data_IF_098162394748
#
_entry.id   IF_098162394748
#
_cell.length_a   1.000
_cell.length_b   1.000
_cell.length_c   1.000
_cell.angle_alpha   90.00
_cell.angle_beta   90.00
_cell.angle_gamma   90.00
#
_symmetry.space_group_name_H-M   'P 1'
#
loop_
_entity.id
_entity.type
_entity.pdbx_description
1 polymer ?
#
# COMPACT_ATOMS: atom_id res chain seq x y z
N UNK A 1 -24.74 -56.46 -8.92
CA UNK A 1 -25.44 -55.43 -7.98
C UNK A 1 -23.75 -53.81 -8.32
N UNK A 2 -24.88 -53.13 -9.14
CA UNK A 2 -25.16 -52.31 -9.24
C UNK A 2 -24.14 -50.95 -9.03
N UNK A 3 -23.28 -50.67 -9.72
CA UNK A 3 -23.79 -49.81 -10.91
C UNK A 3 -24.75 -48.55 -10.77
N UNK A 4 -24.10 -47.56 -10.19
CA UNK A 4 -25.16 -46.20 -10.64
C UNK A 4 -24.15 -45.16 -11.42
N UNK A 5 -24.72 -44.67 -12.20
CA UNK A 5 -24.32 -43.34 -13.00
C UNK A 5 -24.71 -42.08 -12.27
N UNK A 6 -23.76 -40.69 -12.58
CA UNK A 6 -24.13 -39.80 -12.04
C UNK A 6 -23.80 -38.85 -14.12
N UNK A 7 -24.88 -38.17 -14.05
CA UNK A 7 -24.87 -37.62 -15.75
C UNK A 7 -23.95 -36.38 -15.91
N UNK A 8 -23.12 -35.99 -16.76
CA UNK A 8 -22.36 -35.10 -17.31
C UNK A 8 -23.43 -34.14 -17.59
N UNK A 9 -23.33 -33.16 -16.48
CA UNK A 9 -24.63 -31.88 -17.02
C UNK A 9 -23.46 -30.92 -17.63
N UNK A 10 -24.07 -30.78 -19.03
CA UNK A 10 -24.08 -29.87 -20.05
C UNK A 10 -23.72 -28.37 -19.71
N UNK A 11 -23.41 -27.70 -18.97
CA UNK A 11 -23.24 -26.42 -18.70
C UNK A 11 -22.84 -25.33 -19.99
N UNK A 12 -23.89 -25.32 -20.92
CA UNK A 12 -24.03 -24.00 -21.52
C UNK A 12 -23.68 -22.94 -21.09
N UNK A 13 -22.12 -22.60 -21.26
CA UNK A 13 -21.74 -21.04 -20.74
C UNK A 13 -22.66 -20.47 -21.37
N UNK A 14 -23.75 -19.31 -20.82
CA UNK A 14 -23.77 -18.26 -21.14
C UNK A 14 -23.03 -17.50 -20.57
N UNK A 15 -21.88 -16.75 -22.30
CA UNK A 15 -21.23 -15.60 -21.95
C UNK A 15 -21.71 -14.47 -20.76
N UNK A 16 -22.08 -14.43 -20.02
CA UNK A 16 -22.08 -13.24 -18.85
C UNK A 16 -20.73 -12.46 -19.59
N UNK A 17 -21.39 -11.62 -20.13
CA UNK A 17 -20.13 -10.40 -20.41
C UNK A 17 -20.37 -9.91 -19.33
N UNK A 18 -19.21 -9.76 -18.37
CA UNK A 18 -19.24 -8.83 -16.68
C UNK A 18 -19.09 -7.61 -17.81
N UNK A 19 -19.98 -6.85 -16.82
CA UNK A 19 -19.66 -5.52 -17.36
C UNK A 19 -18.03 -4.93 -17.44
N UNK A 20 -17.84 -4.49 -18.25
CA UNK A 20 -16.57 -3.63 -18.28
C UNK A 20 -16.20 -2.94 -16.83
N UNK A 21 -15.76 -2.86 -15.70
CA UNK A 21 -15.55 -2.44 -14.84
C UNK A 21 -15.33 -0.61 -15.35
N UNK A 22 -16.45 0.01 -15.04
CA UNK A 22 -15.91 1.57 -15.20
C UNK A 22 -15.27 2.24 -14.62
N UNK A 23 -14.67 3.27 -15.53
CA UNK A 23 -13.12 3.99 -15.38
C UNK A 23 -13.46 4.74 -14.24
N UNK A 24 -12.56 4.70 -13.05
CA UNK A 24 -12.00 5.61 -11.70
C UNK A 24 -13.20 7.21 -12.43
N UNK A 25 -13.82 7.62 -11.14
CA UNK A 25 -14.59 8.97 -10.71
C UNK A 25 -13.83 10.24 -11.48
N UNK A 26 -13.84 11.10 -11.92
CA UNK A 26 -13.19 12.33 -12.53
C UNK A 26 -12.61 12.90 -10.90
N UNK A 27 -11.39 13.36 -11.14
CA UNK A 27 -10.67 14.18 -9.89
C UNK A 27 -11.47 15.53 -9.55
N UNK A 28 -11.75 15.69 -8.30
CA UNK A 28 -12.10 16.53 -7.22
C UNK A 28 -10.96 17.61 -7.88
N UNK A 29 -11.22 18.79 -7.07
CA UNK A 29 -10.26 19.91 -6.98
C UNK A 29 -9.18 19.74 -6.84
N UNK A 30 -7.85 20.18 -7.17
CA UNK A 30 -6.07 19.50 -7.27
C UNK A 30 -5.88 20.24 -5.84
N UNK A 31 -5.56 19.41 -5.11
CA UNK A 31 -5.17 19.69 -3.55
C UNK A 31 -3.68 19.07 -3.53
N UNK A 32 -3.06 18.48 -4.19
CA UNK A 32 -1.63 17.57 -4.20
C UNK A 32 -0.97 17.96 -5.49
N UNK A 33 -0.74 18.92 -5.56
CA UNK A 33 0.17 19.29 -6.65
C UNK A 33 1.24 18.83 -6.87
N UNK A 34 2.00 18.81 -6.00
CA UNK A 34 3.48 17.58 -6.61
C UNK A 34 3.39 16.22 -5.65
N UNK A 35 2.54 15.44 -6.32
CA UNK A 35 2.30 13.96 -5.73
C UNK A 35 3.98 12.97 -5.82
N UNK A 36 4.80 13.51 -6.65
CA UNK A 36 5.81 12.84 -6.72
C UNK A 36 6.80 13.09 -5.05
N UNK A 37 6.76 14.29 -4.69
CA UNK A 37 7.07 14.92 -3.10
C UNK A 37 6.50 13.86 -2.23
N UNK A 38 5.52 13.16 -2.21
CA UNK A 38 5.08 12.68 -1.37
C UNK A 38 5.01 10.79 -1.34
N UNK A 39 5.97 10.32 -3.15
CA UNK A 39 6.40 8.86 -2.63
C UNK A 39 7.58 8.77 -3.17
N UNK A 40 8.22 9.82 -3.14
CA UNK A 40 10.17 9.92 -3.25
C UNK A 40 10.93 10.71 -2.01
N UNK A 41 12.10 10.05 -1.65
CA UNK A 41 12.74 11.09 -0.04
C UNK A 41 13.19 12.12 -0.38
N UNK A 42 13.32 13.16 0.06
CA UNK A 42 14.37 14.11 -0.37
C UNK A 42 16.05 13.54 0.45
N UNK A 43 16.91 13.03 -0.35
CA UNK A 43 18.43 12.75 0.33
C UNK A 43 18.54 13.17 1.36
N UNK A 44 18.88 12.23 2.15
CA UNK A 44 19.58 12.60 3.51
C UNK A 44 20.38 12.10 3.97
N UNK A 45 21.08 12.47 4.97
CA UNK A 45 22.65 12.02 5.83
C UNK A 45 22.24 10.41 6.02
N UNK A 46 21.37 9.63 5.87
CA UNK A 46 21.40 8.44 6.51
C UNK A 46 20.57 7.21 5.58
N UNK A 47 20.25 6.20 6.21
CA UNK A 47 19.27 5.14 6.15
C UNK A 47 18.15 5.08 7.02
N UNK A 48 16.68 5.17 6.66
CA UNK A 48 15.39 5.22 7.31
C UNK A 48 15.34 3.77 7.43
N UNK A 49 15.43 3.45 9.44
CA UNK A 49 14.50 2.36 9.49
C UNK A 49 13.25 2.61 10.13
N UNK A 50 12.74 1.07 10.37
CA UNK A 50 11.83 1.20 11.30
C UNK A 50 12.12 1.27 12.56
N UNK A 51 11.02 1.31 13.64
CA UNK A 51 11.39 1.22 15.29
C UNK A 51 11.71 -1.02 15.34
N UNK A 52 12.25 -0.49 16.68
CA UNK A 52 12.55 0.49 17.42
C UNK A 52 14.23 0.38 17.27
N UNK A 53 14.80 1.55 17.99
CA UNK A 53 15.89 1.63 18.22
C UNK A 53 17.12 0.84 18.46
N UNK A 54 18.29 0.73 18.35
CA UNK A 54 19.05 2.44 17.32
C UNK A 54 19.11 1.86 16.35
N UNK A 55 18.43 0.70 15.45
CA UNK A 55 18.66 -0.25 14.29
C UNK A 55 17.14 -0.96 14.14
N UNK A 56 16.27 -0.66 13.20
CA UNK A 56 15.31 -0.96 13.25
C UNK A 56 15.46 -2.39 12.50
N UNK A 57 13.98 -3.45 12.33
CA UNK A 57 14.39 -4.67 11.82
C UNK A 57 14.40 -4.40 9.99
N UNK A 58 13.63 -3.11 9.53
CA UNK A 58 13.74 -3.16 7.90
C UNK A 58 14.02 -1.89 7.57
N UNK A 59 14.95 -1.47 6.55
CA UNK A 59 15.87 -0.32 6.60
C UNK A 59 14.72 0.38 5.17
N UNK A 60 14.48 1.24 4.76
CA UNK A 60 13.88 1.62 3.56
C UNK A 60 14.10 3.11 2.80
N UNK A 61 14.25 2.72 1.67
CA UNK A 61 14.37 3.80 0.96
C UNK A 61 13.49 4.50 -0.21
N UNK A 62 13.39 5.22 -0.67
CA UNK A 62 12.41 6.23 -1.53
C UNK A 62 13.27 7.03 -2.90
N UNK A 63 13.19 5.95 -3.45
CA UNK A 63 14.15 6.69 -4.66
C UNK A 63 13.05 7.01 -5.73
N UNK A 64 13.02 8.38 -5.94
CA UNK A 64 12.67 8.59 -7.77
C UNK A 64 13.50 8.31 -8.87
N UNK A 65 12.28 7.67 -9.54
CA UNK A 65 13.23 6.95 -10.83
C UNK A 65 13.07 7.79 -12.20
N UNK A 66 12.20 8.29 -11.97
CA UNK A 66 11.58 9.30 -13.07
C UNK A 66 10.77 10.39 -12.53
N UNK A 67 9.80 11.28 -13.58
CA UNK A 67 9.03 12.28 -12.79
C UNK A 67 7.25 11.58 -12.56
N UNK A 68 7.39 9.95 -12.82
CA UNK A 68 6.02 9.90 -13.15
C UNK A 68 6.53 8.33 -11.64
N UNK A 69 7.34 7.77 -11.78
CA UNK A 69 7.87 6.79 -10.91
C UNK A 69 8.54 6.84 -9.82
N UNK A 70 8.36 6.01 -8.87
CA UNK A 70 9.42 6.23 -7.54
C UNK A 70 9.21 4.31 -7.62
N UNK A 71 10.43 4.04 -6.35
CA UNK A 71 10.20 3.12 -6.08
C UNK A 71 10.75 3.02 -4.57
N UNK A 72 9.92 2.17 -4.00
CA UNK A 72 10.23 1.86 -2.18
C UNK A 72 11.15 0.74 -2.12
N UNK A 73 12.35 0.63 -1.85
CA UNK A 73 13.06 -0.54 -1.37
C UNK A 73 12.94 -0.81 0.24
N UNK A 74 12.67 -2.02 1.04
CA UNK A 74 12.92 -2.64 1.62
C UNK A 74 14.16 -3.85 2.15
N UNK A 75 14.81 -3.52 2.93
CA UNK A 75 16.05 -3.98 3.52
C UNK A 75 15.77 -5.27 4.58
N UNK A 76 15.71 -6.16 4.75
CA UNK A 76 15.45 -6.87 6.56
C UNK A 76 16.86 -7.12 6.75
N UNK A 77 17.06 -6.85 7.94
CA UNK A 77 17.90 -7.91 8.88
C UNK A 77 18.38 -8.99 8.63
N UNK A 78 19.63 -9.48 8.51
CA UNK A 78 20.81 -8.75 8.33
C UNK A 78 21.15 -7.90 7.38
N UNK A 79 20.71 -6.63 7.07
CA UNK A 79 21.25 -5.68 6.27
C UNK A 79 22.10 -5.85 5.06
N UNK A 80 21.83 -5.34 3.49
CA UNK A 80 23.14 -5.50 2.76
C UNK A 80 22.81 -6.05 1.18
N UNK A 81 23.06 -7.05 0.80
CA UNK A 81 22.90 -8.21 -0.87
C UNK A 81 21.45 -8.54 -0.11
N UNK A 82 21.01 -7.94 -1.29
CA UNK A 82 19.47 -8.55 -1.31
C UNK A 82 18.87 -9.93 -1.38
N UNK A 83 18.42 -10.23 -0.52
CA UNK A 83 17.83 -11.95 -0.24
C UNK A 83 16.09 -11.77 0.32
N UNK A 84 15.68 -11.98 -1.21
CA UNK A 84 14.09 -12.33 -0.98
C UNK A 84 13.61 -13.06 0.15
N UNK A 85 14.28 -14.28 0.42
CA UNK A 85 14.00 -15.12 1.79
C UNK A 85 13.60 -14.48 2.53
N UNK A 86 14.37 -13.24 3.21
CA UNK A 86 14.25 -12.39 4.20
C UNK A 86 13.25 -11.37 3.99
N UNK A 87 12.62 -11.38 3.22
CA UNK A 87 11.94 -10.07 3.03
C UNK A 87 12.10 -8.91 2.08
N UNK A 88 13.37 -9.43 1.64
CA UNK A 88 13.86 -8.06 0.81
C UNK A 88 12.93 -8.17 -0.44
N UNK A 89 13.34 -6.85 -1.25
CA UNK A 89 12.06 -6.30 -2.00
C UNK A 89 11.91 -4.86 -2.33
N UNK A 90 10.81 -4.65 -2.80
CA UNK A 90 10.11 -3.32 -3.24
C UNK A 90 8.68 -3.09 -3.40
N UNK A 91 8.13 -1.84 -3.67
CA UNK A 91 6.88 -1.61 -3.80
C UNK A 91 7.34 0.18 -4.87
N UNK A 92 6.62 -0.68 -6.63
CA UNK A 92 6.59 0.46 -6.98
C UNK A 92 5.23 1.84 -7.44
N UNK A 93 5.59 2.73 -7.63
CA UNK A 93 4.46 3.64 -7.49
C UNK A 93 4.19 4.78 -8.66
N UNK A 94 3.41 4.86 -9.60
CA UNK A 94 3.33 5.47 -10.84
C UNK A 94 2.47 6.39 -10.78
N UNK A 95 2.45 7.58 -11.34
CA UNK A 95 1.79 8.77 -11.24
C UNK A 95 0.77 9.02 -12.70
N UNK A 96 -0.56 8.50 -12.47
CA UNK A 96 -1.11 8.30 -13.97
C UNK A 96 -1.46 9.38 -14.45
N UNK A 97 -1.92 9.28 -15.96
CA UNK A 97 -2.47 10.72 -16.97
C UNK A 97 -3.48 11.25 -16.28
N UNK A 98 -4.75 10.17 -15.66
CA UNK A 98 -5.94 10.89 -14.92
C UNK A 98 -5.86 10.96 -13.62
N UNK A 99 -4.18 11.20 -13.45
CA UNK A 99 -4.01 12.14 -11.71
C UNK A 99 -4.30 11.28 -10.62
N UNK A 100 -4.29 9.85 -10.64
CA UNK A 100 -3.91 8.90 -9.39
C UNK A 100 -2.84 8.46 -9.63
N UNK A 101 -2.52 8.11 -8.35
CA UNK A 101 -1.20 7.28 -8.29
C UNK A 101 -1.39 6.21 -7.72
N UNK A 102 -0.55 5.31 -8.25
CA UNK A 102 -1.16 3.91 -8.29
C UNK A 102 0.24 2.90 -7.34
N UNK A 103 0.26 2.06 -6.84
CA UNK A 103 1.10 0.92 -6.77
C UNK A 103 0.96 0.12 -7.80
N UNK A 104 1.88 -0.11 -8.33
CA UNK A 104 1.76 -0.77 -10.17
C UNK A 104 3.14 -2.12 -9.66
N UNK A 105 3.20 -2.97 -8.68
CA UNK A 105 4.18 -3.96 -8.04
C UNK A 105 4.60 -3.68 -7.02
N UNK A 106 5.15 -5.37 -6.75
CA UNK A 106 5.39 -5.27 -5.20
C UNK A 106 6.32 -6.58 -5.25
N UNK A 107 7.56 -6.53 -4.51
CA UNK A 107 8.27 -7.77 -4.00
C UNK A 107 8.33 -7.85 -2.45
N UNK A 108 7.54 -8.85 -2.02
CA UNK A 108 7.63 -9.21 -0.82
C UNK A 108 7.85 -10.15 -0.03
N UNK A 109 8.21 -10.31 1.51
CA UNK A 109 8.43 -11.31 1.92
C UNK A 109 7.18 -12.56 1.96
N UNK A 110 7.37 -13.66 1.27
CA UNK A 110 6.22 -14.32 1.05
C UNK A 110 6.27 -14.94 -0.38
N UNK A 111 6.68 -14.07 -1.30
CA UNK A 111 6.45 -14.58 -2.95
C UNK A 111 7.57 -14.17 -3.10
N UNK A 112 8.07 -15.07 -4.12
CA UNK A 112 9.22 -15.71 -5.04
C UNK A 112 9.22 -14.61 -6.09
N UNK A 113 8.61 -14.09 -6.57
CA UNK A 113 8.37 -13.23 -7.49
C UNK A 113 7.96 -12.02 -7.53
N UNK A 114 7.85 -10.96 -8.75
CA UNK A 114 7.31 -9.64 -8.86
C UNK A 114 5.75 -9.79 -8.78
N UNK A 115 5.08 -9.08 -7.69
CA UNK A 115 3.19 -9.19 -8.10
C UNK A 115 3.20 -7.83 -8.91
N UNK A 116 2.22 -7.58 -9.89
CA UNK A 116 2.03 -6.93 -10.76
C UNK A 116 0.50 -6.47 -10.46
N UNK A 117 0.23 -5.56 -9.99
CA UNK A 117 -1.03 -5.00 -9.64
C UNK A 117 -1.69 -4.18 -11.21
N UNK A 118 -2.37 -5.55 -11.95
CA UNK A 118 -3.29 -5.22 -12.98
C UNK A 118 -4.25 -4.22 -13.25
N UNK A 119 -4.30 -3.51 -14.07
CA UNK A 119 -6.23 -2.83 -13.64
C UNK A 119 -6.20 -2.14 -15.05
N UNK A 120 -5.31 -0.92 -15.02
CA UNK A 120 -5.71 0.03 -16.36
C UNK A 120 -5.61 -0.75 -17.43
N UNK A 121 -4.53 -1.15 -18.09
CA UNK A 121 -4.40 -2.38 -19.14
C UNK A 121 -5.73 -3.23 -19.21
N UNK A 122 -5.81 -3.77 -17.98
CA UNK A 122 -7.04 -4.65 -18.31
C UNK A 122 -8.75 -4.12 -18.22
N UNK A 123 -8.63 -2.97 -18.50
CA UNK A 123 -9.77 -1.88 -18.10
C UNK A 123 -10.85 -2.09 -16.67
N UNK A 124 -9.75 -1.96 -16.02
CA UNK A 124 -10.16 -1.62 -14.39
C UNK A 124 -9.10 -0.20 -14.31
N UNK A 125 -8.66 -0.17 -13.28
CA UNK A 125 -8.31 1.09 -12.58
C UNK A 125 -6.69 0.69 -11.50
N UNK A 126 -6.34 -0.47 -11.31
CA UNK A 126 -5.34 -0.76 -10.71
C UNK A 126 -5.33 -0.09 -9.53
N UNK A 127 -3.98 -0.49 -8.34
CA UNK A 127 -4.25 0.03 -6.95
C UNK A 127 -4.08 1.41 -6.91
N UNK A 128 -4.82 1.83 -6.54
CA UNK A 128 -5.05 3.13 -6.19
C UNK A 128 -4.54 3.43 -4.78
N UNK A 129 -3.26 4.51 -4.77
CA UNK A 129 -2.97 4.78 -3.54
C UNK A 129 -3.53 5.81 -2.76
N UNK A 130 -3.71 7.12 -4.12
CA UNK A 130 -4.39 8.52 -3.91
C UNK A 130 -4.81 8.99 -5.06
N UNK A 131 -5.37 10.08 -4.92
CA UNK A 131 -5.92 11.16 -6.27
C UNK A 131 -5.18 12.21 -5.81
N UNK A 132 -5.15 13.41 -6.90
CA UNK A 132 -4.25 14.83 -6.85
C UNK A 132 -5.49 15.47 -5.72
N UNK A 133 -6.78 14.59 -5.84
CA UNK A 133 -7.81 15.62 -4.88
C UNK A 133 -7.96 15.11 -3.58
N UNK A 134 -6.77 15.05 -3.11
CA UNK A 134 -6.87 14.80 -1.66
C UNK A 134 -7.56 15.62 -0.02
N UNK A 135 -8.46 15.59 -0.05
CA UNK A 135 -9.24 16.42 0.54
C UNK A 135 -8.00 16.69 2.20
N UNK A 136 -8.75 17.28 2.81
CA UNK A 136 -7.90 17.90 4.49
C UNK A 136 -9.67 17.59 5.20
N UNK A 137 -9.70 17.49 6.07
CA UNK A 137 -10.57 16.94 7.33
C UNK A 137 -11.57 16.19 6.90
N UNK A 138 -11.78 15.08 5.78
CA UNK A 138 -12.73 14.40 5.79
C UNK A 138 -11.74 13.31 4.45
N UNK A 139 -12.55 11.92 4.42
CA UNK A 139 -11.97 11.16 3.30
C UNK A 139 -12.86 11.10 1.96
N UNK A 140 -11.69 10.97 0.77
CA UNK A 140 -12.59 10.71 -0.57
C UNK A 140 -12.20 9.20 -0.86
N UNK A 141 -13.40 8.70 -1.37
CA UNK A 141 -13.23 7.50 -1.30
C UNK A 141 -13.71 7.00 -3.27
N UNK A 142 -12.77 6.05 -3.27
CA UNK A 142 -13.03 5.41 -4.50
C UNK A 142 -13.08 4.29 -5.03
N UNK A 143 -13.97 3.18 -5.68
CA UNK A 143 -13.59 1.65 -5.83
C UNK A 143 -12.68 1.70 -6.62
N UNK A 144 -11.81 0.82 -6.20
CA UNK A 144 -10.64 -0.02 -7.35
C UNK A 144 -11.09 -1.24 -7.91
N UNK A 145 -10.23 -1.20 -8.95
CA UNK A 145 -10.79 -2.39 -9.72
C UNK A 145 -9.26 -2.77 -10.20
N UNK A 146 -8.58 -4.33 -9.97
CA UNK A 146 -7.64 -4.74 -10.03
C UNK A 146 -7.48 -6.57 -10.13
N UNK A 147 -6.28 -6.61 -10.56
CA UNK A 147 -5.58 -8.12 -9.99
C UNK A 147 -4.50 -8.11 -9.82
N UNK A 148 -4.16 -9.25 -9.23
CA UNK A 148 -2.71 -9.38 -8.66
C UNK A 148 -2.08 -10.56 -10.13
N UNK A 149 -0.78 -9.83 -10.69
CA UNK A 149 -0.44 -11.09 -11.70
C UNK A 149 0.91 -11.31 -11.77
N UNK A 150 1.51 -12.30 -12.86
CA UNK A 150 2.99 -12.58 -12.56
C UNK A 150 3.50 -11.83 -13.81
N UNK A 151 2.41 -11.78 -14.95
CA UNK A 151 3.34 -10.40 -15.30
C UNK A 151 2.30 -9.23 -15.75
N UNK A 152 3.24 -8.00 -16.33
CA UNK A 152 2.05 -6.55 -16.26
C UNK A 152 1.22 -6.74 -17.27
N UNK A 153 1.47 -7.64 -18.52
CA UNK A 153 0.30 -7.43 -19.93
C UNK A 153 -0.69 -8.88 -19.43
N UNK A 154 -0.40 -9.61 -17.93
CA UNK A 154 -1.49 -10.91 -18.13
C UNK A 154 -2.87 -10.45 -16.95
N UNK A 155 -3.97 -10.28 -18.12
CA UNK A 155 -4.88 -9.45 -17.96
C UNK A 155 -6.12 -10.61 -17.53
N UNK A 156 -6.36 -10.81 -16.23
CA UNK A 156 -7.28 -12.63 -16.14
C UNK A 156 -8.91 -11.83 -16.60
N UNK A 157 -9.75 -12.61 -16.80
CA UNK A 157 -11.44 -12.68 -17.13
C UNK A 157 -12.10 -11.95 -16.72
N UNK A 158 -11.66 -11.31 -15.16
CA UNK A 158 -12.69 -10.65 -14.01
C UNK A 158 -11.20 -9.86 -13.03
N UNK A 159 -11.53 -8.26 -12.44
CA UNK A 159 -10.74 -7.91 -11.85
C UNK A 159 -11.55 -8.14 -10.51
N UNK A 160 -11.22 -8.06 -9.48
CA UNK A 160 -11.35 -8.05 -7.92
C UNK A 160 -11.63 -6.40 -7.81
N UNK A 161 -12.81 -5.95 -6.57
CA UNK A 161 -13.07 -4.54 -6.01
C UNK A 161 -12.35 -4.82 -5.16
N UNK A 162 -11.65 -3.27 -4.90
CA UNK A 162 -11.04 -2.75 -3.56
C UNK A 162 -11.38 -1.01 -3.15
N UNK A 163 -12.04 -1.16 -2.47
CA UNK A 163 -12.56 0.40 -1.68
C UNK A 163 -11.22 1.17 -1.73
N UNK A 164 -10.69 2.36 -2.20
CA UNK A 164 -9.74 3.31 -1.83
C UNK A 164 -10.26 4.31 -0.63
N UNK A 165 -9.69 4.31 0.35
CA UNK A 165 -10.27 6.25 0.65
C UNK A 165 -8.80 6.70 1.07
N UNK A 166 -8.74 8.09 0.73
CA UNK A 166 -6.86 8.74 1.16
C UNK A 166 -7.91 10.13 1.72
N UNK A 167 -6.45 10.83 2.88
CA UNK A 167 -7.19 12.51 2.65
C UNK A 167 -5.74 13.04 2.98
N UNK A 168 -5.33 14.25 3.49
CA UNK A 168 -4.53 14.89 2.98
C UNK A 168 -4.12 15.60 4.74
N UNK A 169 -3.19 15.11 5.49
CA UNK A 169 -3.06 16.12 6.84
C UNK A 169 -1.96 16.40 7.40
N UNK A 170 -1.88 17.11 8.37
CA UNK A 170 -0.40 17.41 8.86
C UNK A 170 -0.69 16.18 10.07
N UNK A 171 0.65 15.84 10.34
CA UNK A 171 0.86 14.10 11.51
C UNK A 171 2.21 14.47 11.68
N UNK A 172 1.66 14.37 13.24
CA UNK A 172 2.94 14.09 14.17
C UNK A 172 3.40 13.15 14.21
N UNK A 173 5.16 12.51 13.70
CA UNK A 173 5.22 11.44 13.76
C UNK A 173 6.85 11.63 14.99
N UNK A 174 7.08 10.17 15.81
CA UNK A 174 8.01 10.34 16.46
C UNK A 174 9.60 9.90 15.27
N UNK A 175 10.37 11.11 15.40
CA UNK A 175 11.59 10.66 14.86
C UNK A 175 12.80 10.38 15.72
N UNK A 176 13.74 9.36 15.07
CA UNK A 176 15.08 9.65 15.98
C UNK A 176 16.15 10.01 14.92
N UNK A 177 17.02 10.40 14.79
CA UNK A 177 17.92 11.21 14.48
C UNK A 177 19.66 10.20 15.05
N UNK A 178 20.48 9.43 14.75
CA UNK A 178 21.15 8.91 15.32
C UNK A 178 20.89 8.40 16.71
N UNK A 179 19.68 7.92 17.44
CA UNK A 179 19.19 8.24 18.49
C UNK A 179 18.72 9.21 19.28
N UNK A 180 18.52 10.29 18.50
CA UNK A 180 18.44 11.17 19.73
C UNK A 180 16.62 11.22 19.16
N UNK A 181 15.98 11.26 19.90
CA UNK A 181 14.51 11.33 19.64
C UNK A 181 14.11 12.82 19.82
N UNK A 182 12.87 12.82 18.39
CA UNK A 182 12.22 14.33 18.01
C UNK A 182 10.98 14.20 17.80
N UNK A 183 9.86 15.23 17.62
CA UNK A 183 8.70 14.60 16.86
C UNK A 183 9.03 16.11 15.79
N UNK A 184 8.51 15.44 14.87
CA UNK A 184 8.20 16.41 13.40
C UNK A 184 6.87 16.56 13.17
N UNK A 185 5.28 17.38 12.54
CA UNK A 185 4.56 17.36 11.37
C UNK A 185 5.55 17.56 10.21
N UNK A 186 4.86 16.10 9.58
CA UNK A 186 4.90 16.15 8.09
C UNK A 186 3.41 16.36 6.98
N UNK A 187 3.27 16.72 6.69
CA UNK A 187 1.85 16.93 5.57
C UNK A 187 2.40 15.36 5.13
N UNK A 188 0.80 14.80 5.12
CA UNK A 188 0.78 13.30 4.36
C UNK A 188 0.09 12.55 4.17
N UNK A 189 0.09 12.25 2.63
CA UNK A 189 -1.32 11.50 2.75
C UNK A 189 -1.12 10.73 3.22
N UNK A 190 -3.10 10.37 3.27
CA UNK A 190 -3.21 8.71 4.07
C UNK A 190 -3.87 7.75 3.60
N UNK A 191 -3.36 7.05 3.25
CA UNK A 191 -4.23 5.78 2.24
C UNK A 191 -4.72 4.62 2.80
N UNK A 192 -6.18 4.51 2.68
CA UNK A 192 -6.31 3.13 3.25
C UNK A 192 -6.74 1.96 1.61
N UNK A 193 -6.57 0.78 1.45
CA UNK A 193 -7.00 -0.26 0.69
C UNK A 193 -7.52 -1.32 1.07
N UNK A 194 -8.91 -1.50 0.76
CA UNK A 194 -9.82 -2.65 1.22
C UNK A 194 -9.88 -3.47 0.35
N UNK A 195 -9.37 -5.03 0.53
CA UNK A 195 -10.01 -6.27 -0.07
C UNK A 195 -11.00 -6.27 -0.49
N UNK A 196 -12.29 -5.39 -0.56
CA UNK A 196 -13.53 -5.43 -0.76
C UNK A 196 -13.81 -3.95 -1.22
N UNK A 197 -15.48 -4.08 -1.63
CA UNK A 197 -15.46 -2.84 -2.20
C UNK A 197 -16.37 -2.09 -1.01
N UNK A 198 -16.56 -2.95 0.18
CA UNK A 198 -16.97 -2.02 1.19
C UNK A 198 -15.81 -2.35 2.68
N UNK A 199 -16.16 -1.60 3.96
CA UNK A 199 -15.41 -2.08 4.98
C UNK A 199 -16.00 -2.63 5.45
N UNK A 200 -17.42 -3.13 5.95
CA UNK A 200 -18.20 -4.09 5.88
C UNK A 200 -17.91 -5.63 5.62
N UNK A 201 -17.38 -5.29 4.32
CA UNK A 201 -17.31 -6.66 3.62
C UNK A 201 -15.77 -6.89 4.05
N UNK A 202 -14.84 -6.09 3.88
CA UNK A 202 -13.68 -6.27 4.03
C UNK A 202 -12.67 -6.88 4.72
N UNK A 203 -11.95 -7.85 4.92
CA UNK A 203 -11.31 -8.21 5.64
C UNK A 203 -9.76 -8.22 5.95
N UNK A 204 -9.40 -7.88 5.60
CA UNK A 204 -7.89 -6.88 5.04
C UNK A 204 -8.02 -5.44 4.63
N UNK A 205 -7.12 -4.41 5.27
CA UNK A 205 -6.82 -3.55 5.11
C UNK A 205 -5.41 -2.89 5.47
N UNK A 206 -5.04 -2.44 4.27
CA UNK A 206 -3.10 -1.83 4.40
C UNK A 206 -3.72 -0.11 4.38
N UNK A 207 -2.80 0.56 5.19
CA UNK A 207 -3.17 1.58 5.37
C UNK A 207 -1.80 1.94 5.02
N UNK A 208 -1.48 3.52 4.29
CA UNK A 208 0.06 3.70 4.01
C UNK A 208 0.05 5.28 4.53
N UNK A 209 0.73 5.77 5.07
CA UNK A 209 1.48 7.07 5.75
C UNK A 209 2.82 7.80 4.69
N UNK A 210 1.96 8.23 3.18
CA UNK A 210 3.34 9.35 2.55
C UNK A 210 3.39 10.08 2.70
N UNK A 211 4.72 10.75 2.77
CA UNK A 211 5.02 12.06 3.85
C UNK A 211 6.02 12.94 3.02
N UNK A 212 5.33 14.31 3.11
CA UNK A 212 5.96 15.30 2.22
C UNK A 212 7.43 14.86 2.12
N UNK A 213 8.15 14.98 1.47
CA UNK A 213 9.98 14.96 1.89
C UNK A 213 10.07 13.63 2.03
N UNK A 214 9.46 12.48 2.49
CA UNK A 214 10.31 11.11 2.79
C UNK A 214 9.30 9.93 1.90
N UNK A 215 8.34 10.28 1.17
CA UNK A 215 8.04 8.76 1.11
C UNK A 215 7.02 8.20 2.00
N UNK A 216 6.88 7.09 1.93
CA UNK A 216 6.12 5.77 3.04
C UNK A 216 6.91 6.55 4.30
N UNK A 217 6.54 6.69 5.21
CA UNK A 217 6.93 6.88 6.60
C UNK A 217 5.96 5.94 7.27
N UNK A 218 5.18 5.27 7.03
CA UNK A 218 4.12 4.46 7.92
C UNK A 218 3.59 3.52 7.32
N UNK A 219 3.60 2.18 7.21
CA UNK A 219 2.76 1.40 6.85
C UNK A 219 1.90 0.41 8.05
N UNK A 220 0.55 0.03 8.17
CA UNK A 220 0.04 -0.33 8.92
C UNK A 220 -0.75 -1.82 7.83
N UNK A 221 -0.96 -2.71 8.32
CA UNK A 221 -1.81 -4.03 7.86
C UNK A 221 -3.03 -3.99 9.49
N UNK A 222 -3.93 -3.95 8.44
CA UNK A 222 -5.55 -4.42 9.46
C UNK A 222 -6.12 -5.37 9.43
N UNK A 223 -7.15 -6.43 10.31
CA UNK A 223 -7.93 -7.52 9.98
C UNK A 223 -8.55 -7.95 10.58
N UNK A 224 -9.77 -8.64 10.77
CA UNK A 224 -10.82 -8.85 11.51
C UNK A 224 -10.62 -10.48 12.70
N UNK A 225 -9.72 -10.89 12.54
CA UNK A 225 -9.39 -12.47 13.23
C UNK A 225 -8.06 -12.12 13.66
N UNK A 226 -7.43 -13.29 14.07
CA UNK A 226 -6.00 -13.16 14.92
C UNK A 226 -5.23 -13.87 13.72
N UNK A 227 -3.24 -13.12 13.33
CA UNK A 227 -2.83 -13.14 14.20
C UNK A 227 -2.42 -11.43 14.89
N UNK A 228 -1.34 -11.31 15.84
CA UNK A 228 -1.04 -9.99 16.25
C UNK A 228 0.72 -10.17 16.55
N UNK A 229 1.37 -9.44 15.62
CA UNK A 229 3.04 -9.45 15.80
C UNK A 229 3.10 -9.08 16.82
N UNK A 230 3.81 -9.91 18.03
CA UNK A 230 4.31 -9.96 19.25
C UNK A 230 4.79 -8.42 19.64
N UNK A 231 5.52 -7.90 18.77
CA UNK A 231 6.40 -6.93 19.25
C UNK A 231 5.69 -5.48 18.91
N UNK A 232 4.22 -5.46 18.18
CA UNK A 232 3.81 -4.50 17.63
C UNK A 232 3.99 -3.46 18.66
N UNK A 233 3.51 -3.41 20.34
CA UNK A 233 3.74 -2.08 21.18
C UNK A 233 5.63 -1.57 20.80
N UNK A 234 6.26 -1.87 20.40
CA UNK A 234 7.52 -1.56 19.89
C UNK A 234 7.79 -0.78 18.97
N UNK A 235 7.26 -1.42 18.36
CA UNK A 235 7.36 -0.92 16.40
C UNK A 235 6.18 0.22 16.18
N UNK A 236 5.29 0.32 16.91
CA UNK A 236 3.85 1.18 16.45
C UNK A 236 3.36 1.81 17.82
N UNK A 237 4.32 2.84 17.84
CA UNK A 237 4.14 4.10 18.35
C UNK A 237 2.90 4.78 17.95
N UNK A 238 2.05 5.31 18.69
CA UNK A 238 0.79 6.48 18.81
C UNK A 238 1.08 7.64 17.46
N UNK A 239 0.54 7.24 16.44
CA UNK A 239 0.27 8.37 15.63
C UNK A 239 -1.29 8.78 14.95
N UNK A 240 -0.72 10.05 14.81
CA UNK A 240 -2.73 10.36 14.05
C UNK A 240 -3.04 9.14 13.30
N UNK A 241 -4.48 9.49 13.17
CA UNK A 241 -5.02 8.33 12.43
C UNK A 241 -5.01 6.64 12.51
N UNK A 242 -4.14 6.18 13.40
CA UNK A 242 -3.86 5.38 13.48
C UNK A 242 -5.01 3.93 14.40
N UNK A 243 -6.38 4.59 14.24
CA UNK A 243 -6.99 3.97 14.59
C UNK A 243 -7.89 2.60 13.52
N UNK A 244 -8.45 1.79 14.53
CA UNK A 244 -9.17 0.78 13.62
C UNK A 244 -10.17 1.33 12.96
N UNK A 245 -10.32 1.18 11.80
CA UNK A 245 -11.28 1.48 10.68
C UNK A 245 -12.91 1.61 11.18
N UNK A 246 -12.96 0.48 12.08
CA UNK A 246 -14.22 0.15 12.38
C UNK A 246 -14.13 -0.85 13.54
N UNK A 247 -15.33 -0.87 14.51
CA UNK A 247 -15.34 -1.98 15.58
C UNK A 247 -14.98 -2.73 15.03
N UNK A 248 -14.45 -3.66 15.52
CA UNK A 248 -13.94 -5.95 15.28
C UNK A 248 -12.65 -5.67 14.50
N UNK A 249 -11.99 -4.67 13.93
CA UNK A 249 -10.62 -4.62 13.49
C UNK A 249 -9.10 -4.47 14.38
N UNK A 250 -8.14 -5.27 13.93
CA UNK A 250 -7.21 -4.98 14.72
C UNK A 250 -6.06 -5.09 13.69
N UNK A 251 -5.04 -3.96 14.53
CA UNK A 251 -3.94 -3.98 14.11
C UNK A 251 -2.90 -5.65 13.95
N UNK A 252 -2.72 -5.77 12.81
CA UNK A 252 -1.97 -6.93 12.79
C UNK A 252 -0.34 -6.76 12.53
N UNK A 253 -0.21 -5.65 12.11
CA UNK A 253 1.84 -5.56 11.39
C UNK A 253 1.63 -3.94 11.65
N UNK A 254 2.77 -3.58 11.84
CA UNK A 254 2.93 -1.87 11.49
C UNK A 254 4.38 -1.93 11.25
N UNK A 255 4.65 -0.60 10.14
CA UNK A 255 6.25 -0.39 10.49
C UNK A 255 6.21 1.40 10.42
N UNK A 256 7.38 1.58 10.90
CA UNK A 256 7.30 3.30 11.21
C UNK A 256 8.49 3.82 10.77
N UNK A 257 8.56 4.28 9.33
CA UNK A 257 10.66 4.21 8.98
C UNK A 257 10.75 5.79 9.39
N UNK A 258 11.06 5.91 10.48
CA UNK A 258 10.92 7.62 11.04
C UNK A 258 12.99 7.38 11.72
N UNK A 259 13.13 6.06 12.16
CA UNK A 259 14.34 5.85 12.82
C UNK A 259 15.85 6.35 11.92
N UNK A 260 16.56 7.45 11.70
CA UNK A 260 17.38 7.39 10.61
C UNK A 260 18.78 7.62 11.26
N UNK A 261 19.14 6.35 10.83
CA UNK A 261 20.62 6.16 11.04
C UNK A 261 21.74 6.80 10.05
N UNK A 262 23.00 7.06 10.81
CA UNK A 262 23.88 7.69 9.83
C UNK A 262 24.60 6.36 9.03
N UNK A 263 24.79 6.64 7.82
CA UNK A 263 25.77 5.50 6.68
C UNK A 263 27.29 5.27 7.24
#
# INVERSE_FOLDING_TARGET
MTSWLSATLLVMGLFSCSPRPSPPPAIGEITVADPMAFLAEVPSNGQRHDWPLPVGFVALENIRENDRLARQNWDFAPFGTFDASRGDGFQAAEIGNDGYVRFTSTQDGGTPWIQYFVGEQCGGSGWIVFGLDAPSGRWREVLATLSIAREPQACPTSLNYALTRYRLEAVEYPFALNGQRTSRSVLTVISEHYDHKTIDEAQALERSYLGQGYGLLRWEAWGRSPPLVHDLPQRCGPVAYSDPPQPGWQLRDCRTYTNVVGR
#
